data_IF_138875350610
#
_entry.id   IF_138875350610
#
_cell.length_a   1.000
_cell.length_b   1.000
_cell.length_c   1.000
_cell.angle_alpha   90.00
_cell.angle_beta   90.00
_cell.angle_gamma   90.00
#
_symmetry.space_group_name_H-M   'P 1'
#
loop_
_entity.id
_entity.type
_entity.pdbx_description
1 polymer ?
#
# COMPACT_ATOMS: atom_id res chain seq x y z
N UNK A 1 11.74 -23.13 -3.59
CA UNK A 1 10.99 -22.25 -3.50
C UNK A 1 9.62 -22.61 -2.11
N UNK A 2 9.46 -21.81 -1.50
CA UNK A 2 8.55 -21.82 -0.40
C UNK A 2 7.21 -21.22 0.03
N UNK A 3 6.25 -22.12 0.38
CA UNK A 3 4.98 -20.86 0.66
C UNK A 3 5.23 -20.13 1.71
N UNK A 4 4.84 -18.84 1.81
CA UNK A 4 4.40 -18.04 2.56
C UNK A 4 3.49 -17.33 3.54
N UNK A 5 3.47 -17.19 4.80
CA UNK A 5 2.22 -16.85 4.62
C UNK A 5 1.55 -15.19 4.65
N UNK A 6 0.92 -14.87 4.37
CA UNK A 6 0.12 -13.71 3.93
C UNK A 6 0.69 -12.52 5.47
N UNK A 7 1.21 -11.88 5.22
CA UNK A 7 0.78 -10.57 6.50
C UNK A 7 -0.41 -10.09 6.46
N UNK A 8 -0.93 -9.88 7.90
CA UNK A 8 -2.35 -9.39 7.77
C UNK A 8 -2.60 -7.74 7.32
N UNK A 9 -1.64 -7.06 6.61
CA UNK A 9 -2.17 -5.72 6.77
C UNK A 9 -1.72 -5.23 5.35
N UNK A 10 -0.67 -6.35 4.32
CA UNK A 10 0.05 -6.14 3.48
C UNK A 10 -0.45 -6.89 2.01
N UNK A 11 -0.65 -6.14 0.99
CA UNK A 11 -1.71 -6.78 0.02
C UNK A 11 -0.35 -7.01 -0.91
N UNK A 12 0.85 -6.84 -0.93
CA UNK A 12 2.33 -7.40 -1.92
C UNK A 12 2.14 -8.81 -1.36
N UNK A 13 2.17 -9.06 0.00
CA UNK A 13 2.34 -10.65 0.80
C UNK A 13 1.13 -11.04 0.43
N UNK A 14 -0.12 -10.80 0.03
CA UNK A 14 -0.93 -12.02 -0.84
C UNK A 14 -0.81 -12.15 -1.66
N UNK A 15 -0.53 -11.08 -2.70
CA UNK A 15 0.03 -11.20 -4.35
C UNK A 15 1.37 -12.23 -4.06
N UNK A 16 2.38 -12.18 -3.67
CA UNK A 16 3.44 -13.21 -3.69
C UNK A 16 2.73 -14.71 -2.61
N UNK A 17 1.75 -14.29 -1.88
CA UNK A 17 1.18 -16.20 -1.42
C UNK A 17 0.52 -16.64 -2.56
N UNK A 18 -0.30 -16.08 -3.54
CA UNK A 18 -0.99 -16.67 -4.03
C UNK A 18 -0.56 -17.02 -5.17
N UNK A 19 0.42 -15.85 -5.69
CA UNK A 19 1.40 -16.51 -6.77
C UNK A 19 2.25 -17.67 -6.65
N UNK A 20 2.56 -17.88 -5.28
CA UNK A 20 3.20 -19.53 -5.16
C UNK A 20 2.62 -20.11 -4.94
N UNK A 21 1.18 -20.15 -4.33
CA UNK A 21 0.12 -21.40 -4.58
C UNK A 21 -0.34 -21.77 -5.69
N UNK A 22 -0.43 -20.88 -6.88
CA UNK A 22 -0.50 -21.20 -7.69
C UNK A 22 0.42 -22.37 -8.64
N UNK A 23 1.77 -21.44 -8.56
CA UNK A 23 2.68 -22.27 -9.53
C UNK A 23 3.47 -23.75 -8.51
N UNK A 24 3.35 -23.56 -7.09
CA UNK A 24 3.16 -24.54 -6.17
C UNK A 24 2.14 -25.41 -5.83
N UNK A 25 0.60 -25.29 -6.83
CA UNK A 25 -0.30 -26.38 -6.33
C UNK A 25 -0.12 -27.44 -6.45
N UNK A 26 0.30 -28.36 -7.48
CA UNK A 26 0.85 -29.79 -7.17
C UNK A 26 1.65 -30.40 -6.09
N UNK A 27 2.55 -29.16 -5.78
CA UNK A 27 3.50 -30.01 -4.73
C UNK A 27 2.93 -29.54 -3.77
N UNK A 28 1.94 -28.62 -3.09
CA UNK A 28 1.09 -28.52 -1.72
C UNK A 28 0.02 -29.32 -2.13
N UNK A 29 -0.20 -30.06 -2.82
CA UNK A 29 -1.50 -31.11 -2.96
C UNK A 29 -0.60 -32.66 -2.59
N UNK A 30 0.05 -32.28 -3.30
CA UNK A 30 1.18 -33.81 -2.91
C UNK A 30 1.71 -33.86 -1.14
N UNK A 31 1.95 -32.45 -0.60
CA UNK A 31 1.89 -32.49 0.63
C UNK A 31 0.87 -32.54 1.46
N UNK A 32 0.10 -31.97 0.88
CA UNK A 32 -1.61 -32.22 1.90
C UNK A 32 -1.60 -33.66 2.41
N UNK A 33 -1.88 -34.71 1.03
CA UNK A 33 -2.19 -35.87 0.48
C UNK A 33 -1.19 -36.93 1.91
N UNK A 34 0.29 -36.22 1.84
CA UNK A 34 0.80 -37.22 2.54
C UNK A 34 0.81 -36.97 4.00
N UNK A 35 0.02 -35.51 4.31
CA UNK A 35 0.07 -35.45 6.05
C UNK A 35 -1.43 -36.35 6.29
N UNK A 36 -2.43 -36.29 5.23
CA UNK A 36 -3.36 -37.03 5.16
C UNK A 36 -3.29 -38.33 5.44
N UNK A 37 -2.33 -39.40 4.77
CA UNK A 37 -1.92 -40.00 5.37
C UNK A 37 -1.08 -40.78 6.35
N UNK A 38 -0.27 -40.00 6.41
CA UNK A 38 0.72 -40.24 7.72
C UNK A 38 1.13 -39.34 8.92
N UNK A 39 -0.34 -38.27 8.71
CA UNK A 39 -0.50 -37.16 9.69
C UNK A 39 0.07 -37.72 11.48
N UNK A 40 0.65 -37.29 12.16
CA UNK A 40 1.03 -37.49 13.38
C UNK A 40 -0.18 -37.51 14.50
N UNK A 41 -1.39 -36.62 14.05
CA UNK A 41 -2.44 -36.80 14.61
C UNK A 41 -3.57 -36.47 13.41
N UNK A 42 -4.81 -37.33 14.01
CA UNK A 42 -5.88 -37.73 13.51
C UNK A 42 -6.65 -35.93 13.02
N UNK A 43 -6.19 -34.82 13.56
CA UNK A 43 -6.53 -33.52 13.97
C UNK A 43 -6.32 -32.80 12.30
N UNK A 44 -4.75 -33.08 12.30
CA UNK A 44 -4.17 -33.38 11.18
C UNK A 44 -4.56 -33.52 9.86
N UNK A 45 -4.36 -34.39 9.91
CA UNK A 45 -5.13 -35.41 8.85
C UNK A 45 -6.59 -34.88 8.27
N UNK A 46 -7.43 -35.14 9.32
CA UNK A 46 -8.80 -34.59 8.61
C UNK A 46 -8.33 -32.91 8.29
N UNK A 47 -7.82 -31.78 8.97
CA UNK A 47 -7.34 -30.42 8.31
C UNK A 47 -7.04 -30.74 7.09
N UNK A 48 -6.29 -31.60 6.65
CA UNK A 48 -5.17 -31.53 5.20
C UNK A 48 -6.56 -32.14 4.68
N UNK A 49 -7.00 -33.24 4.66
CA UNK A 49 -8.33 -33.73 3.97
C UNK A 49 -9.34 -32.76 3.56
N UNK A 50 -9.83 -32.17 4.26
CA UNK A 50 -10.41 -30.67 4.05
C UNK A 50 -9.66 -29.61 3.26
N UNK A 51 -8.66 -29.12 3.87
CA UNK A 51 -7.98 -28.34 2.60
C UNK A 51 -7.94 -28.84 0.98
N UNK A 52 -7.04 -30.24 0.93
CA UNK A 52 -7.39 -30.76 -0.31
C UNK A 52 -8.57 -30.68 -0.65
N UNK A 53 -10.27 -31.05 -0.26
CA UNK A 53 -11.40 -30.63 -0.90
C UNK A 53 -11.70 -29.70 -1.18
N UNK A 54 -11.21 -28.57 -0.28
CA UNK A 54 -11.40 -27.41 -0.72
C UNK A 54 -10.82 -27.09 -2.20
N UNK A 55 -9.16 -27.02 -1.91
CA UNK A 55 -8.66 -26.47 -2.88
C UNK A 55 -8.97 -27.31 -4.54
N UNK A 56 -9.39 -28.43 -4.50
CA UNK A 56 -9.94 -29.25 -5.54
C UNK A 56 -11.29 -28.60 -6.20
N UNK A 57 -11.91 -27.71 -5.47
CA UNK A 57 -13.24 -27.29 -6.13
C UNK A 57 -12.72 -25.80 -6.98
N UNK A 58 -14.08 -25.86 -7.68
CA UNK A 58 -14.21 -25.28 -8.97
C UNK A 58 -13.94 -23.54 -8.67
N UNK A 59 -14.78 -23.17 -7.64
CA UNK A 59 -14.77 -21.74 -6.98
C UNK A 59 -13.77 -21.83 -6.24
N UNK A 60 -12.78 -22.72 -5.47
CA UNK A 60 -11.46 -22.31 -5.54
C UNK A 60 -10.64 -21.53 -6.34
N UNK A 61 -10.37 -22.18 -7.63
CA UNK A 61 -9.88 -22.23 -8.15
C UNK A 61 -10.19 -20.86 -9.01
N UNK A 62 -11.26 -20.49 -9.25
CA UNK A 62 -11.78 -19.04 -9.84
C UNK A 62 -11.51 -17.99 -8.75
N UNK A 63 -11.62 -18.09 -7.56
CA UNK A 63 -11.12 -16.68 -6.72
C UNK A 63 -9.78 -16.99 -6.95
N UNK A 64 -9.39 -17.83 -6.82
CA UNK A 64 -7.68 -17.81 -6.71
C UNK A 64 -7.19 -16.78 -8.02
N UNK A 65 -7.56 -17.17 -8.77
CA UNK A 65 -7.28 -17.18 -10.10
C UNK A 65 -7.86 -15.08 -10.35
N UNK A 66 -9.01 -15.30 -10.01
CA UNK A 66 -9.07 -13.33 -10.08
C UNK A 66 -8.61 -12.82 -9.24
N UNK A 67 -8.20 -13.06 -7.82
CA UNK A 67 -7.79 -12.31 -6.81
C UNK A 67 -6.34 -12.64 -7.16
N UNK A 68 -5.42 -13.37 -7.94
CA UNK A 68 -4.29 -12.82 -8.42
C UNK A 68 -4.23 -12.04 -9.67
N UNK A 69 -5.04 -12.01 -10.25
CA UNK A 69 -5.19 -10.96 -11.80
C UNK A 69 -5.66 -9.72 -11.11
N UNK A 70 -6.00 -9.67 -9.82
CA UNK A 70 -6.64 -8.13 -9.69
C UNK A 70 -5.15 -7.56 -8.68
N UNK A 71 -4.15 -8.32 -8.28
CA UNK A 71 -3.54 -7.90 -7.49
C UNK A 71 -2.10 -8.14 -8.38
N UNK A 72 -2.05 -8.52 -9.67
CA UNK A 72 -1.00 -8.49 -10.57
C UNK A 72 -1.88 -6.96 -11.03
N UNK A 73 -2.50 -6.63 -11.57
CA UNK A 73 -2.76 -5.39 -12.20
C UNK A 73 -2.32 -4.16 -10.94
N UNK A 74 -2.55 -4.37 -9.61
CA UNK A 74 -2.78 -3.32 -8.11
C UNK A 74 -1.33 -3.08 -8.16
N UNK A 75 0.37 -4.48 -8.37
CA UNK A 75 1.20 -5.07 -7.52
C UNK A 75 1.71 -2.96 -7.68
N UNK A 76 2.12 -2.83 -9.03
CA UNK A 76 2.81 -1.97 -9.58
C UNK A 76 3.18 -0.54 -9.16
N UNK A 77 1.02 -0.09 -9.02
CA UNK A 77 0.78 0.66 -7.87
C UNK A 77 1.36 0.69 -6.64
N UNK A 78 1.31 0.03 -6.43
CA UNK A 78 1.32 -0.49 -4.59
C UNK A 78 2.80 -0.66 -4.18
N UNK A 79 3.42 -1.32 -5.10
CA UNK A 79 5.08 -0.80 -4.95
C UNK A 79 5.53 0.56 -5.23
N UNK A 80 4.95 1.61 -6.43
CA UNK A 80 5.15 3.05 -6.23
C UNK A 80 4.97 3.29 -5.21
N UNK A 81 3.19 3.19 -4.75
CA UNK A 81 2.77 4.03 -3.21
C UNK A 81 3.77 3.55 -1.99
N UNK A 82 4.58 2.94 -2.05
CA UNK A 82 5.54 2.37 -0.72
C UNK A 82 6.87 2.65 -1.01
N UNK A 83 7.26 3.24 -1.79
CA UNK A 83 8.56 3.98 -1.85
C UNK A 83 8.64 5.21 -1.43
N UNK A 84 9.96 5.40 -0.17
CA UNK A 84 10.23 6.66 0.32
C UNK A 84 10.07 7.73 -0.72
N UNK A 85 11.03 7.67 -1.70
CA UNK A 85 10.77 9.16 -2.85
C UNK A 85 10.16 9.15 -3.71
N UNK A 86 8.69 9.16 -3.31
CA UNK A 86 7.92 8.75 -3.91
C UNK A 86 7.44 10.37 -4.90
N UNK A 87 7.13 9.52 -6.45
CA UNK A 87 6.55 10.78 -7.25
C UNK A 87 5.21 10.53 -7.41
N UNK A 88 5.50 11.86 -6.88
CA UNK A 88 3.55 12.22 -6.62
C UNK A 88 2.62 12.19 -8.51
N UNK A 89 3.19 12.66 -8.77
CA UNK A 89 2.82 12.77 -10.54
C UNK A 89 2.61 11.34 -11.05
N UNK A 90 3.83 10.65 -11.12
CA UNK A 90 3.81 9.37 -11.43
C UNK A 90 2.76 8.14 -10.49
N UNK A 91 2.78 8.13 -9.44
CA UNK A 91 1.31 7.82 -8.82
C UNK A 91 -0.08 8.01 -8.93
N UNK A 92 -0.36 9.33 -9.05
CA UNK A 92 -1.42 9.47 -9.91
C UNK A 92 -1.79 8.93 -11.20
N UNK A 93 -0.90 9.12 -11.98
CA UNK A 93 -0.79 8.40 -13.50
C UNK A 93 -1.29 7.14 -13.43
N UNK A 94 -0.56 6.55 -12.54
CA UNK A 94 0.06 4.78 -12.20
C UNK A 94 -2.15 4.61 -11.35
N UNK A 95 -2.55 5.45 -10.61
CA UNK A 95 -3.74 5.45 -10.18
C UNK A 95 -4.58 4.94 -11.69
N UNK A 96 -4.62 5.99 -12.34
CA UNK A 96 -5.96 6.43 -13.64
C UNK A 96 -5.40 4.70 -14.62
N UNK A 97 -4.13 4.72 -14.65
CA UNK A 97 -4.01 3.75 -15.39
C UNK A 97 -4.75 2.15 -15.11
N UNK A 98 -4.31 2.08 -13.55
CA UNK A 98 -4.71 0.83 -12.98
C UNK A 98 -6.37 0.63 -13.15
N UNK A 99 -7.02 1.65 -12.73
CA UNK A 99 -8.31 2.08 -12.98
C UNK A 99 -8.86 1.60 -14.05
N UNK A 100 -8.42 1.97 -15.45
CA UNK A 100 -8.50 2.02 -16.67
C UNK A 100 -8.43 0.25 -17.25
N UNK A 101 -7.26 -0.54 -16.35
CA UNK A 101 -7.12 -1.70 -16.51
C UNK A 101 -8.39 -2.48 -16.22
N UNK A 102 -8.42 -2.38 -14.77
CA UNK A 102 -9.46 -2.85 -13.96
C UNK A 102 -10.96 -3.08 -14.77
N UNK A 103 -11.33 -1.58 -15.26
CA UNK A 103 -12.32 -1.56 -16.58
C UNK A 103 -12.41 -2.45 -17.36
N UNK A 104 -11.62 -2.17 -17.73
CA UNK A 104 -10.78 -3.19 -19.06
C UNK A 104 -11.33 -4.76 -19.21
N UNK A 105 -10.19 -5.38 -17.85
CA UNK A 105 -10.62 -6.41 -17.77
C UNK A 105 -11.93 -7.05 -17.21
N UNK A 106 -13.03 -6.02 -16.59
CA UNK A 106 -13.84 -6.25 -16.35
C UNK A 106 -15.26 -5.94 -17.40
N UNK A 107 -14.74 -5.57 -18.51
CA UNK A 107 -15.66 -5.23 -19.99
C UNK A 107 -15.43 -6.58 -20.96
N UNK A 108 -13.99 -6.77 -20.56
CA UNK A 108 -13.62 -7.99 -21.97
C UNK A 108 -12.78 -8.74 -21.49
N UNK A 109 -12.46 -9.13 -20.20
CA UNK A 109 -11.50 -9.83 -19.97
C UNK A 109 -11.99 -11.57 -19.02
N UNK A 110 -13.46 -11.32 -19.26
CA UNK A 110 -14.14 -12.46 -18.61
C UNK A 110 -13.71 -14.17 -19.06
N UNK A 111 -14.09 -13.88 -20.79
CA UNK A 111 -13.49 -15.13 -21.40
C UNK A 111 -12.05 -15.68 -21.48
N UNK A 112 -11.21 -14.74 -21.78
CA UNK A 112 -10.16 -14.95 -21.28
C UNK A 112 -9.35 -15.60 -20.15
N UNK A 113 -10.17 -14.95 -19.35
CA UNK A 113 -9.62 -15.40 -17.67
C UNK A 113 -10.44 -16.89 -17.71
N UNK A 114 -11.75 -17.19 -17.83
CA UNK A 114 -12.34 -18.35 -17.82
C UNK A 114 -11.40 -19.62 -18.55
N UNK A 115 -10.84 -18.98 -19.63
CA UNK A 115 -10.40 -20.13 -20.62
C UNK A 115 -9.11 -20.77 -19.68
N UNK A 116 -8.23 -19.22 -19.11
CA UNK A 116 -7.10 -19.70 -17.97
C UNK A 116 -7.74 -20.61 -16.83
N UNK A 117 -8.91 -20.23 -16.29
CA UNK A 117 -9.59 -21.24 -15.23
C UNK A 117 -9.89 -22.60 -15.67
N UNK A 118 -10.20 -23.00 -16.62
CA UNK A 118 -10.52 -24.22 -17.58
C UNK A 118 -8.61 -25.03 -17.54
N UNK A 119 -7.94 -24.23 -18.57
CA UNK A 119 -6.78 -24.84 -18.57
C UNK A 119 -6.22 -25.17 -17.12
N UNK A 120 -6.37 -24.52 -16.04
CA UNK A 120 -6.02 -25.25 -14.76
C UNK A 120 -6.89 -26.09 -14.46
N UNK A 121 -8.02 -26.11 -14.19
CA UNK A 121 -8.68 -27.31 -13.95
C UNK A 121 -8.44 -28.81 -15.01
N UNK A 122 -8.46 -28.57 -16.07
CA UNK A 122 -8.10 -29.35 -17.08
C UNK A 122 -6.38 -30.41 -16.15
N UNK A 123 -5.69 -29.46 -16.03
CA UNK A 123 -3.88 -29.61 -15.70
C UNK A 123 -4.28 -30.77 -14.41
N UNK A 124 -5.32 -30.20 -13.48
CA UNK A 124 -4.63 -30.57 -12.50
C UNK A 124 -6.05 -31.90 -12.21
N UNK A 125 -6.78 -31.97 -12.61
CA UNK A 125 -8.24 -32.73 -12.45
C UNK A 125 -9.26 -32.50 -12.03
N UNK A 126 -9.46 -31.39 -11.89
CA UNK A 126 -10.90 -30.55 -10.98
C UNK A 126 -11.50 -30.54 -12.03
N UNK A 127 -13.17 -30.56 -11.71
CA UNK A 127 -14.16 -30.94 -11.70
C UNK A 127 -14.62 -29.39 -12.13
N UNK A 128 -15.02 -29.25 -13.56
CA UNK A 128 -15.09 -27.96 -14.51
C UNK A 128 -16.71 -27.76 -13.89
N UNK A 129 -17.22 -26.23 -14.00
CA UNK A 129 -19.16 -26.22 -13.62
C UNK A 129 -18.80 -25.97 -14.99
N UNK A 130 -20.43 -27.02 -15.72
CA UNK A 130 -20.82 -26.89 -17.05
C UNK A 130 -21.62 -24.69 -16.53
N UNK A 131 -21.02 -24.16 -17.23
CA UNK A 131 -21.46 -23.13 -17.46
C UNK A 131 -22.93 -22.92 -17.66
N UNK A 132 -23.80 -23.53 -18.82
CA UNK A 132 -25.26 -23.09 -19.39
C UNK A 132 -26.35 -23.85 -18.18
N UNK A 133 -25.63 -25.06 -17.49
CA UNK A 133 -26.53 -25.07 -16.42
C UNK A 133 -27.34 -24.16 -15.11
N UNK A 134 -28.34 -24.28 -14.83
CA UNK A 134 -29.05 -23.33 -13.64
C UNK A 134 -27.93 -24.01 -12.43
N UNK A 135 -27.68 -22.02 -11.85
CA UNK A 135 -27.08 -22.33 -10.62
C UNK A 135 -27.33 -22.53 -9.11
N UNK A 136 -27.45 -23.67 -8.44
CA UNK A 136 -27.68 -24.20 -7.81
C UNK A 136 -26.91 -23.61 -6.12
N UNK A 137 -27.27 -22.47 -5.20
CA UNK A 137 -27.24 -21.99 -4.47
C UNK A 137 -26.70 -23.17 -3.12
N UNK A 138 -25.02 -23.55 -2.84
CA UNK A 138 -24.82 -24.52 -2.02
C UNK A 138 -25.34 -24.55 -0.38
N UNK A 139 -25.89 -22.88 -0.08
CA UNK A 139 -26.49 -22.54 1.45
C UNK A 139 -27.82 -22.66 1.40
N UNK A 140 -28.67 -23.21 0.04
CA UNK A 140 -30.03 -23.35 -0.23
C UNK A 140 -31.02 -23.90 -1.24
N UNK A 141 -29.64 -25.12 -1.07
CA UNK A 141 -30.14 -25.86 -2.78
C UNK A 141 -31.63 -26.23 -3.29
N UNK A 142 -32.32 -25.94 -2.29
CA UNK A 142 -33.69 -26.28 -2.14
C UNK A 142 -34.35 -24.77 -3.16
N UNK A 143 -34.00 -23.91 -2.99
CA UNK A 143 -34.61 -22.47 -3.27
C UNK A 143 -33.76 -22.22 -4.92
N UNK A 144 -34.42 -22.57 -5.91
CA UNK A 144 -34.11 -22.69 -7.50
C UNK A 144 -34.06 -21.38 -7.50
N UNK A 145 -32.56 -21.37 -8.47
CA UNK A 145 -32.25 -20.22 -8.81
C UNK A 145 -33.10 -19.57 -10.62
N UNK A 146 -33.04 -18.65 -11.00
CA UNK A 146 -33.12 -18.25 -12.41
C UNK A 146 -31.78 -17.85 -13.43
N UNK A 147 -30.79 -18.30 -12.75
CA UNK A 147 -29.63 -17.80 -13.22
C UNK A 147 -28.73 -18.87 -13.65
N UNK A 148 -28.09 -19.13 -14.68
CA UNK A 148 -27.22 -19.81 -14.98
C UNK A 148 -25.53 -19.96 -14.23
N UNK A 149 -24.86 -21.03 -14.19
CA UNK A 149 -23.67 -20.70 -13.29
C UNK A 149 -22.93 -19.54 -14.38
N UNK A 150 -22.82 -19.62 -15.69
CA UNK A 150 -22.62 -18.94 -16.26
C UNK A 150 -23.01 -17.33 -15.88
N UNK A 151 -23.84 -16.86 -15.96
CA UNK A 151 -24.55 -15.80 -15.09
C UNK A 151 -23.87 -15.59 -13.46
N UNK A 152 -23.98 -16.55 -12.62
CA UNK A 152 -23.05 -16.24 -11.61
C UNK A 152 -21.70 -16.01 -11.68
N UNK A 153 -21.09 -16.80 -12.18
CA UNK A 153 -19.77 -16.43 -12.23
C UNK A 153 -19.71 -15.11 -12.41
N UNK A 154 -19.90 -14.99 -13.77
CA UNK A 154 -19.67 -13.60 -14.58
C UNK A 154 -20.47 -12.56 -14.11
N UNK A 155 -21.02 -12.21 -13.35
CA UNK A 155 -22.33 -10.98 -13.41
C UNK A 155 -22.28 -11.08 -11.17
N UNK A 156 -22.54 -12.18 -10.80
CA UNK A 156 -22.35 -12.48 -9.47
C UNK A 156 -21.01 -12.26 -8.49
N UNK A 157 -19.77 -12.39 -9.14
CA UNK A 157 -18.80 -12.87 -8.62
C UNK A 157 -17.98 -11.77 -9.36
N UNK A 158 -17.40 -12.58 -10.76
CA UNK A 158 -16.35 -11.79 -11.47
C UNK A 158 -16.60 -9.66 -11.63
N UNK A 159 -17.58 -9.70 -12.19
CA UNK A 159 -17.84 -7.98 -12.17
C UNK A 159 -18.74 -7.64 -11.21
N UNK A 160 -18.88 -8.04 -10.26
CA UNK A 160 -19.27 -7.74 -9.03
C UNK A 160 -18.17 -7.49 -7.88
N UNK A 161 -16.77 -7.94 -8.10
CA UNK A 161 -15.95 -7.89 -7.44
C UNK A 161 -14.62 -6.55 -8.17
N UNK A 162 -15.04 -6.82 -9.53
CA UNK A 162 -14.24 -5.54 -10.08
C UNK A 162 -14.93 -4.26 -9.68
N UNK A 163 -15.98 -4.58 -9.58
CA UNK A 163 -16.91 -3.19 -9.53
C UNK A 163 -16.67 -2.83 -8.01
N UNK A 164 -16.72 -3.33 -6.85
CA UNK A 164 -16.04 -2.89 -6.10
C UNK A 164 -14.63 -2.24 -5.69
N UNK A 165 -13.38 -3.04 -6.13
CA UNK A 165 -12.13 -2.78 -6.72
C UNK A 165 -11.99 -1.18 -7.49
N UNK A 166 -13.11 -0.93 -8.37
CA UNK A 166 -13.50 -0.02 -9.28
C UNK A 166 -13.85 1.33 -8.23
N UNK A 167 -15.28 1.04 -7.75
CA UNK A 167 -15.77 1.69 -6.60
C UNK A 167 -14.59 2.42 -5.62
N UNK A 168 -13.92 1.51 -5.17
CA UNK A 168 -12.87 1.86 -3.78
C UNK A 168 -12.02 2.77 -4.43
N UNK A 169 -11.05 2.50 -5.41
CA UNK A 169 -10.55 3.28 -6.25
C UNK A 169 -10.62 4.50 -6.62
N UNK A 170 -12.18 4.81 -6.96
CA UNK A 170 -13.05 5.99 -7.22
C UNK A 170 -13.25 6.92 -5.79
N UNK A 171 -13.28 6.09 -4.53
CA UNK A 171 -13.80 6.60 -3.22
C UNK A 171 -12.19 7.54 -2.83
N UNK A 172 -11.08 6.36 -2.77
CA UNK A 172 -9.53 6.71 -2.45
C UNK A 172 -9.44 7.41 -3.10
N UNK A 173 -8.91 8.19 -4.04
CA UNK A 173 -8.33 9.22 -5.56
C UNK A 173 -9.54 9.57 -6.46
N UNK A 174 -10.26 10.23 -5.22
CA UNK A 174 -11.58 11.20 -5.92
C UNK A 174 -10.75 12.55 -6.30
N UNK A 175 -11.57 13.39 -7.65
CA UNK A 175 -11.12 14.42 -7.96
C UNK A 175 -10.48 15.51 -7.11
N UNK A 176 -11.05 15.46 -6.00
CA UNK A 176 -10.45 16.41 -4.60
C UNK A 176 -8.72 15.77 -4.22
N UNK A 177 -9.10 14.61 -3.82
CA UNK A 177 -7.35 13.83 -4.16
C UNK A 177 -6.42 13.96 -4.92
N UNK A 178 -7.17 13.99 -6.38
CA UNK A 178 -6.29 13.83 -6.88
C UNK A 178 -5.71 15.08 -7.68
N UNK A 179 -6.66 15.85 -7.35
CA UNK A 179 -6.50 17.70 -7.60
C UNK A 179 -5.14 18.01 -6.53
N UNK A 180 -5.59 17.32 -5.40
CA UNK A 180 -4.01 18.42 -4.55
C UNK A 180 -2.99 17.43 -4.53
N UNK A 181 -3.04 16.50 -5.02
CA UNK A 181 -2.01 15.26 -5.44
C UNK A 181 -1.26 16.00 -6.47
N UNK A 182 -1.91 16.75 -7.39
CA UNK A 182 -0.98 17.11 -8.81
C UNK A 182 -0.81 18.54 -8.03
N UNK A 183 -1.38 19.43 -7.31
CA UNK A 183 -0.99 20.73 -6.61
C UNK A 183 0.26 20.52 -6.08
N UNK A 184 0.47 19.56 -5.16
CA UNK A 184 1.39 18.98 -4.65
C UNK A 184 2.89 18.54 -5.49
N UNK A 185 2.66 18.01 -6.13
CA UNK A 185 3.62 17.75 -7.65
C UNK A 185 4.39 18.37 -8.05
N UNK A 186 3.76 19.76 -8.07
CA UNK A 186 4.33 20.96 -8.86
C UNK A 186 5.53 21.68 -7.40
N UNK A 187 5.50 20.90 -6.69
CA UNK A 187 6.67 21.73 -5.28
C UNK A 187 7.63 20.39 -5.24
N UNK A 188 7.85 19.52 -6.24
CA UNK A 188 8.81 18.72 -6.77
C UNK A 188 9.68 19.11 -7.00
N UNK A 189 11.16 19.23 -6.67
CA UNK A 189 12.31 19.40 -6.76
C UNK A 189 13.15 18.77 -8.09
N UNK A 190 12.42 17.45 -8.56
CA UNK A 190 12.79 16.38 -9.95
C UNK A 190 12.87 17.53 -11.13
N UNK A 191 14.27 17.09 -11.61
CA UNK A 191 14.22 17.58 -13.03
C UNK A 191 14.76 19.64 -13.20
N UNK A 192 15.30 19.68 -11.99
CA UNK A 192 15.45 20.98 -11.50
C UNK A 192 14.11 22.28 -11.56
N UNK A 193 13.02 21.69 -10.81
CA UNK A 193 12.13 21.97 -10.94
C UNK A 193 11.20 22.28 -12.14
N UNK A 194 10.79 21.24 -13.34
CA UNK A 194 10.47 21.61 -14.41
C UNK A 194 8.76 21.36 -14.01
N UNK A 195 8.69 20.46 -13.33
CA UNK A 195 6.76 20.67 -12.71
C UNK A 195 6.46 21.88 -12.10
N UNK A 196 7.20 22.97 -11.86
CA UNK A 196 6.90 23.86 -10.94
C UNK A 196 5.81 24.97 -11.28
N UNK A 197 4.47 25.20 -10.85
CA UNK A 197 3.22 25.88 -11.36
C UNK A 197 2.63 26.70 -10.58
N UNK A 198 2.89 27.93 -10.42
CA UNK A 198 2.42 28.85 -9.42
C UNK A 198 0.39 28.90 -9.51
N UNK A 199 -0.21 28.51 -10.42
CA UNK A 199 -1.59 28.50 -10.28
C UNK A 199 -1.70 27.40 -9.42
N UNK A 200 -1.30 26.34 -9.72
CA UNK A 200 -1.48 25.26 -8.50
C UNK A 200 -0.97 25.06 -7.60
N UNK A 201 0.04 26.03 -7.46
CA UNK A 201 0.61 25.84 -5.76
C UNK A 201 -0.07 26.68 -5.14
N UNK A 202 -1.12 28.24 -5.94
CA UNK A 202 -1.94 28.83 -4.75
C UNK A 202 -3.44 28.05 -5.04
N UNK A 203 -3.85 26.89 -5.92
CA UNK A 203 -4.75 26.38 -5.83
C UNK A 203 -4.96 25.18 -4.18
N UNK A 204 -3.32 24.85 -4.48
CA UNK A 204 -2.78 24.62 -2.94
C UNK A 204 -3.14 25.10 -1.54
N UNK A 205 -2.40 26.18 -1.63
CA UNK A 205 -3.37 27.14 -0.54
C UNK A 205 -4.58 27.27 -0.48
N UNK A 206 -5.11 27.70 -1.58
CA UNK A 206 -6.75 27.38 -1.34
C UNK A 206 -7.67 26.76 -0.72
N UNK A 207 -7.09 25.00 -0.30
CA UNK A 207 -7.58 23.83 0.28
C UNK A 207 -7.22 24.22 1.37
N UNK A 208 -6.41 24.79 1.89
CA UNK A 208 -5.98 25.28 3.19
C UNK A 208 -6.64 26.33 3.82
N UNK A 209 -7.40 26.85 4.13
CA UNK A 209 -8.27 28.24 4.73
C UNK A 209 -7.63 28.34 5.85
N UNK A 210 -6.99 27.69 6.88
CA UNK A 210 -7.31 27.57 8.43
C UNK A 210 -5.53 27.66 8.14
N UNK A 211 -4.31 27.18 7.00
CA UNK A 211 -2.93 27.61 7.17
C UNK A 211 -3.09 29.09 5.90
N UNK A 212 -3.82 29.45 5.22
CA UNK A 212 -3.40 30.58 4.72
C UNK A 212 -4.90 31.42 4.30
N UNK A 213 -4.35 32.69 5.21
CA UNK A 213 -5.22 33.70 4.84
C UNK A 213 -5.31 34.40 3.33
N UNK A 214 -6.17 35.18 3.03
CA UNK A 214 -6.48 35.88 1.57
C UNK A 214 -4.68 37.25 1.68
N UNK A 215 -4.53 37.43 2.95
CA UNK A 215 -3.43 37.98 2.78
C UNK A 215 -2.06 37.66 2.75
N UNK A 216 -2.25 36.25 3.06
CA UNK A 216 -1.20 35.21 2.75
C UNK A 216 -0.91 34.71 1.61
N UNK A 217 -2.32 34.57 0.77
CA UNK A 217 -2.49 34.00 -0.59
C UNK A 217 -1.76 35.37 -1.73
N UNK A 218 -1.73 36.39 -1.51
CA UNK A 218 -1.62 37.68 -2.27
C UNK A 218 0.04 37.63 -2.07
N UNK A 219 0.88 37.55 -1.00
CA UNK A 219 1.77 37.15 -0.41
C UNK A 219 2.65 36.34 -1.54
N UNK A 220 2.01 34.80 -1.40
CA UNK A 220 2.24 33.74 -1.44
C UNK A 220 2.62 33.76 -3.02
N UNK A 221 1.74 34.53 -3.98
CA UNK A 221 2.38 34.61 -5.36
C UNK A 221 3.71 35.45 -5.74
N UNK A 222 3.80 36.25 -5.03
CA UNK A 222 5.33 36.65 -5.14
C UNK A 222 6.28 36.32 -4.54
N UNK A 223 6.06 35.56 -3.25
CA UNK A 223 7.03 34.84 -3.06
C UNK A 223 7.45 33.48 -3.95
N UNK A 224 6.62 32.92 -4.34
CA UNK A 224 6.93 31.55 -5.29
C UNK A 224 7.71 32.15 -6.30
N UNK A 225 6.76 33.33 -7.07
CA UNK A 225 7.86 33.94 -8.26
C UNK A 225 9.41 33.90 -7.80
N UNK A 226 9.41 34.93 -6.41
CA UNK A 226 11.19 34.93 -6.28
C UNK A 226 11.74 33.87 -5.73
N UNK A 227 11.21 32.91 -4.90
CA UNK A 227 11.54 31.92 -4.48
C UNK A 227 11.75 30.91 -5.67
N UNK A 228 11.11 30.69 -6.90
CA UNK A 228 11.92 29.36 -7.97
C UNK A 228 13.24 30.01 -8.78
N UNK A 229 13.19 31.71 -8.61
CA UNK A 229 14.16 32.32 -9.55
C UNK A 229 15.68 31.76 -8.16
N UNK A 230 15.56 32.44 -7.22
CA UNK A 230 16.40 32.03 -6.08
C UNK A 230 16.80 31.00 -6.56
N UNK A 231 16.29 29.44 -5.64
CA UNK A 231 16.03 28.06 -6.24
C UNK A 231 17.55 28.14 -7.38
N UNK A 232 16.52 27.98 -8.63
CA UNK A 232 17.31 27.56 -9.50
C UNK A 232 18.77 28.06 -9.91
N UNK A 233 19.08 29.57 -9.31
CA UNK A 233 20.27 30.06 -9.49
C UNK A 233 21.24 29.43 -8.17
N UNK A 234 20.53 28.68 -7.88
CA UNK A 234 21.40 27.84 -6.88
C UNK A 234 22.04 26.41 -6.85
N UNK A 235 22.96 26.11 -7.20
CA UNK A 235 23.57 24.28 -7.95
C UNK A 235 23.62 23.51 -6.93
N UNK A 236 23.24 24.25 -5.98
CA UNK A 236 23.17 23.08 -4.62
C UNK A 236 21.87 22.18 -4.81
N UNK A 237 20.98 22.93 -5.10
CA UNK A 237 19.41 22.91 -5.31
C UNK A 237 18.79 21.80 -6.70
N UNK A 238 19.97 21.65 -7.79
CA UNK A 238 19.72 21.22 -8.54
C UNK A 238 19.61 20.28 -8.92
N UNK A 239 20.36 19.20 -8.23
CA UNK A 239 20.03 17.40 -8.16
C UNK A 239 18.99 17.04 -6.52
N UNK A 240 17.81 17.78 -6.46
CA UNK A 240 17.52 17.16 -5.29
C UNK A 240 16.54 16.35 -5.96
N UNK A 241 16.53 15.09 -4.87
CA UNK A 241 15.34 14.05 -5.19
C UNK A 241 14.04 13.86 -4.57
N UNK A 242 13.49 14.80 -4.54
CA UNK A 242 12.28 14.66 -3.60
C UNK A 242 12.13 15.93 -2.44
N UNK A 243 11.14 16.32 -1.80
CA UNK A 243 10.29 17.47 -0.90
C UNK A 243 11.42 17.05 0.40
N UNK A 244 11.92 16.16 0.86
CA UNK A 244 12.22 16.11 2.08
C UNK A 244 13.86 16.20 1.74
N UNK A 245 14.26 16.33 0.81
CA UNK A 245 15.87 16.76 0.60
C UNK A 245 15.83 18.33 0.54
N UNK A 246 14.90 18.94 -0.51
CA UNK A 246 14.39 20.46 -0.18
C UNK A 246 14.30 21.07 0.76
N UNK A 247 13.45 20.17 1.96
CA UNK A 247 13.15 20.47 2.89
C UNK A 247 14.36 20.93 3.43
N UNK A 248 15.31 19.99 3.05
CA UNK A 248 16.43 20.22 4.58
C UNK A 248 17.48 20.91 4.20
N UNK A 249 17.52 21.34 3.16
CA UNK A 249 18.49 22.02 2.23
C UNK A 249 18.00 23.64 2.51
N UNK A 250 16.74 23.72 2.35
CA UNK A 250 16.49 25.16 2.79
C UNK A 250 16.62 25.28 4.16
N UNK A 251 16.46 24.35 4.90
CA UNK A 251 16.62 24.42 6.50
C UNK A 251 18.19 25.23 6.56
N UNK A 252 19.32 23.96 6.27
CA UNK A 252 20.40 24.24 6.30
C UNK A 252 21.19 25.97 5.69
N UNK A 253 20.15 26.03 4.27
CA UNK A 253 20.42 27.17 3.90
C UNK A 253 19.95 28.43 4.12
N UNK A 254 18.77 28.64 5.19
CA UNK A 254 18.35 29.29 5.98
C UNK A 254 17.45 30.14 5.09
N UNK A 255 17.35 29.55 3.97
CA UNK A 255 16.11 29.84 2.65
C UNK A 255 14.81 29.87 3.45
N UNK A 256 14.63 28.68 4.31
CA UNK A 256 13.03 28.84 5.10
C UNK A 256 12.70 30.40 5.87
N UNK A 257 13.73 30.78 6.15
CA UNK A 257 13.44 32.42 6.91
C UNK A 257 12.91 33.00 5.98
N UNK A 258 13.51 33.04 4.85
CA UNK A 258 13.52 33.97 3.52
C UNK A 258 12.39 34.02 2.96
N UNK A 259 11.63 32.57 2.65
CA UNK A 259 10.57 32.11 1.75
C UNK A 259 9.44 31.12 3.41
N UNK A 260 9.00 32.13 4.03
CA UNK A 260 8.47 31.63 4.90
C UNK A 260 7.05 30.49 4.60
N UNK A 261 6.44 31.45 3.79
CA UNK A 261 4.92 30.93 3.34
C UNK A 261 5.22 29.69 2.06
N UNK A 262 6.11 29.98 1.42
CA UNK A 262 6.42 28.58 0.51
C UNK A 262 7.15 27.44 1.49
N UNK A 263 7.65 27.77 2.48
CA UNK A 263 8.27 26.50 3.76
C UNK A 263 7.06 26.00 4.06
N UNK A 264 5.81 26.79 4.54
CA UNK A 264 4.51 26.71 5.58
C UNK A 264 3.80 25.53 3.47
N UNK A 265 3.67 25.61 2.93
CA UNK A 265 3.42 24.78 1.94
C UNK A 265 4.10 23.32 1.74
N UNK A 266 5.40 23.90 1.86
CA UNK A 266 6.52 22.45 1.70
C UNK A 266 6.69 21.78 3.20
N UNK A 267 5.78 22.07 4.19
CA UNK A 267 5.77 21.68 5.61
C UNK A 267 4.38 20.43 5.65
N UNK A 268 3.22 21.74 4.52
CA UNK A 268 2.00 20.68 4.44
C UNK A 268 1.83 19.68 3.90
N UNK A 269 3.03 19.37 2.60
CA UNK A 269 2.71 18.81 1.72
C UNK A 269 3.48 17.53 2.63
N UNK A 270 4.46 17.75 2.72
CA UNK A 270 5.04 16.54 4.12
C UNK A 270 4.40 16.10 4.66
N UNK A 271 3.38 16.66 5.78
CA UNK A 271 2.38 16.37 6.65
C UNK A 271 1.47 15.64 6.12
N UNK A 272 0.94 15.56 4.63
CA UNK A 272 -0.04 14.88 4.16
C UNK A 272 0.06 13.20 3.91
N UNK A 273 -0.48 12.47 4.03
CA UNK A 273 -0.16 10.38 4.08
C UNK A 273 -0.49 10.45 2.40
N UNK A 274 0.29 10.93 2.06
CA UNK A 274 0.21 9.67 0.11
C UNK A 274 0.12 8.88 0.48
N UNK A 275 1.12 8.40 1.45
CA UNK A 275 0.77 6.36 1.75
C UNK A 275 1.07 6.37 3.32
N UNK A 276 0.06 5.21 3.68
CA UNK A 276 0.68 5.09 4.56
C UNK A 276 1.74 4.24 5.15
N UNK A 277 1.96 4.05 4.17
CA UNK A 277 3.83 2.56 4.43
C UNK A 277 4.64 2.97 5.87
N UNK A 278 4.65 4.57 5.83
CA UNK A 278 5.21 4.41 7.26
C UNK A 278 4.95 3.88 8.78
N UNK A 279 2.93 4.47 8.23
CA UNK A 279 1.88 3.95 9.71
C UNK A 279 2.07 2.62 9.24
N UNK A 280 2.02 1.94 8.53
CA UNK A 280 2.15 0.65 8.59
C UNK A 280 3.00 -0.25 9.57
N UNK A 281 4.47 0.66 8.54
CA UNK A 281 5.77 -0.20 9.62
C UNK A 281 5.77 0.08 10.98
N UNK A 282 4.77 1.31 11.82
CA UNK A 282 4.92 1.47 12.96
C UNK A 282 3.94 0.31 13.64
N UNK A 283 2.50 0.08 13.27
CA UNK A 283 2.22 -1.15 13.69
C UNK A 283 2.79 -2.44 13.72
N UNK A 284 3.38 -2.00 12.90
CA UNK A 284 4.21 -3.97 12.59
C UNK A 284 5.10 -4.01 13.20
N UNK A 285 5.86 -3.15 13.93
CA UNK A 285 6.46 -2.64 15.10
C UNK A 285 6.36 -2.99 16.55
N UNK A 286 5.10 -2.64 16.34
CA UNK A 286 3.99 -2.70 17.36
C UNK A 286 3.96 -4.05 17.77
N UNK A 287 3.77 -4.78 16.90
CA UNK A 287 3.52 -6.04 17.14
C UNK A 287 4.61 -7.28 17.70
N UNK A 288 5.82 -6.54 17.24
CA UNK A 288 7.09 -7.00 17.51
C UNK A 288 7.57 -6.51 19.38
N UNK A 289 6.91 -5.27 19.53
CA UNK A 289 7.42 -4.54 20.60
C UNK A 289 6.34 -4.80 21.65
N UNK A 290 5.20 -5.31 21.72
CA UNK A 290 3.65 -5.67 22.07
C UNK A 290 3.80 -7.13 21.86
N UNK A 291 4.22 -7.92 22.93
CA UNK A 291 3.69 -9.43 22.96
C UNK A 291 2.41 -9.76 24.15
N UNK A 292 2.16 -10.92 24.02
CA UNK A 292 1.39 -11.66 25.19
C UNK A 292 2.17 -11.37 26.42
N UNK A 293 3.29 -11.79 26.75
CA UNK A 293 4.15 -11.34 27.82
C UNK A 293 5.06 -10.17 27.70
N UNK A 294 4.67 -9.01 26.96
CA UNK A 294 5.47 -7.68 27.49
C UNK A 294 4.12 -6.88 26.86
N UNK A 295 2.84 -7.12 27.32
CA UNK A 295 1.69 -6.23 27.46
C UNK A 295 1.30 -5.18 27.94
N UNK A 296 1.90 -4.96 29.11
CA UNK A 296 1.70 -4.14 30.54
C UNK A 296 2.67 -2.64 30.30
N UNK A 297 3.25 -2.91 28.97
CA UNK A 297 4.25 -1.08 29.01
C UNK A 297 3.33 0.02 28.68
N UNK A 298 3.63 0.72 29.49
CA UNK A 298 2.98 1.78 29.59
C UNK A 298 3.26 2.89 27.77
N UNK A 299 2.13 3.72 27.40
CA UNK A 299 2.43 4.74 26.37
C UNK A 299 3.68 5.21 25.87
N UNK A 300 3.79 5.76 27.09
CA UNK A 300 5.39 6.64 26.68
C UNK A 300 6.28 5.58 26.31
N UNK A 301 6.50 4.43 26.58
CA UNK A 301 7.86 3.56 26.73
C UNK A 301 7.54 2.69 25.37
N UNK A 302 6.54 2.38 24.71
CA UNK A 302 5.66 1.87 23.59
C UNK A 302 6.13 3.13 23.03
N UNK A 303 5.84 4.69 22.62
CA UNK A 303 5.96 5.29 22.41
C UNK A 303 7.84 5.53 21.57
N UNK A 304 8.24 5.29 22.95
CA UNK A 304 9.81 5.42 22.83
C UNK A 304 10.39 4.49 22.11
N UNK A 305 9.90 3.20 22.52
CA UNK A 305 10.57 1.75 21.72
C UNK A 305 10.16 1.40 20.56
N UNK A 306 8.94 2.32 20.04
CA UNK A 306 8.78 2.40 18.33
C UNK A 306 9.60 2.96 17.77
N UNK A 307 9.67 4.22 18.17
CA UNK A 307 10.65 5.43 17.63
C UNK A 307 11.64 4.82 17.04
N UNK A 308 12.69 4.01 18.31
CA UNK A 308 13.77 2.88 18.23
C UNK A 308 14.19 2.09 17.41
N UNK A 309 12.90 1.40 17.09
CA UNK A 309 12.99 0.07 16.06
C UNK A 309 12.71 0.76 14.47
N UNK A 310 11.84 1.41 14.54
CA UNK A 310 11.60 2.21 13.29
C UNK A 310 12.65 3.33 12.60
N UNK A 311 13.28 3.96 13.87
CA UNK A 311 14.31 5.23 13.16
C UNK A 311 15.88 4.20 14.05
N UNK A 312 15.90 2.88 13.84
CA UNK A 312 17.34 2.23 13.84
C UNK A 312 18.13 2.40 12.99
N UNK A 313 18.42 2.87 11.97
CA UNK A 313 19.21 3.67 11.48
C UNK A 313 20.15 4.74 11.89
N UNK A 314 18.97 5.65 12.66
CA UNK A 314 20.12 7.11 12.95
C UNK A 314 19.78 6.36 14.62
N UNK A 315 19.32 5.79 15.50
CA UNK A 315 19.62 4.98 16.55
C UNK A 315 21.06 4.61 16.77
N UNK A 316 21.95 4.23 15.76
CA UNK A 316 22.92 3.43 15.36
C UNK A 316 24.16 4.75 14.88
N UNK A 317 23.80 5.71 14.68
CA UNK A 317 24.71 6.71 15.05
C UNK A 317 24.78 7.59 16.27
N UNK A 318 23.52 7.15 17.08
CA UNK A 318 23.71 7.90 18.40
C UNK A 318 25.16 7.06 19.43
N UNK A 319 26.08 7.66 20.03
CA UNK A 319 26.89 7.36 20.97
C UNK A 319 26.58 7.03 22.09
N UNK A 320 26.39 5.66 22.32
CA UNK A 320 26.73 4.85 23.57
C UNK A 320 27.08 5.71 25.42
N UNK A 321 28.21 6.41 25.03
CA UNK A 321 28.73 7.85 26.10
C UNK A 321 27.89 8.53 25.98
N UNK A 322 27.29 9.06 25.08
CA UNK A 322 26.32 10.37 24.89
C UNK A 322 25.20 9.76 25.72
N UNK A 323 24.69 8.35 25.91
CA UNK A 323 23.23 7.86 26.10
C UNK A 323 23.64 8.18 27.64
N UNK A 324 24.75 7.27 27.98
CA UNK A 324 25.05 6.94 29.51
C UNK A 324 25.15 8.56 30.04
N UNK A 325 25.82 9.40 29.79
CA UNK A 325 25.94 11.12 30.03
C UNK A 325 24.58 10.97 30.54
N UNK A 326 24.01 11.49 29.51
CA UNK A 326 22.63 11.89 29.49
C UNK A 326 21.68 11.16 30.44
N UNK A 327 22.23 9.55 30.49
CA UNK A 327 21.19 8.53 31.80
C UNK A 327 21.43 8.97 33.10
N UNK A 328 22.78 9.93 33.11
CA UNK A 328 23.44 10.19 34.86
C UNK A 328 22.93 11.43 34.84
N UNK A 329 22.97 11.90 34.07
CA UNK A 329 22.61 13.78 34.15
C UNK A 329 21.09 14.09 34.80
N UNK A 330 20.04 12.93 34.45
CA UNK A 330 18.75 12.48 34.50
C UNK A 330 18.48 12.62 36.30
N UNK A 331 19.10 12.35 36.95
CA UNK A 331 19.16 12.02 38.46
C UNK A 331 20.81 11.75 38.95
N UNK A 332 20.41 12.06 40.28
CA UNK A 332 21.87 11.25 41.21
C UNK A 332 21.41 10.02 41.05
N UNK A 333 22.32 9.42 41.15
CA UNK A 333 22.86 7.91 41.03
C UNK A 333 24.03 7.53 42.17
N UNK A 334 23.58 6.31 42.99
CA UNK A 334 24.69 5.58 43.74
C UNK A 334 26.35 5.11 43.05
N UNK A 335 26.00 5.08 42.33
CA UNK A 335 27.39 4.43 40.86
C UNK A 335 27.36 5.75 39.74
N UNK A 336 28.60 6.05 39.77
CA UNK A 336 28.63 6.41 38.40
C UNK A 336 29.42 5.55 37.53
N UNK A 337 28.61 5.88 36.28
CA UNK A 337 28.57 4.70 35.38
C UNK A 337 29.81 5.20 34.43
#
# INVERSE_FOLDING_TARGET
MSLSRAGDTRWSSHYKTLSRLITLYSSVMDVLKYIEETGVSLVHAKQADGLQAEMKKYNFVFYLHLMLNILDMTHTLSQCLQRKDQDLLNAVSLVSSTICQLEKFRMEGFNEFFDKVSVFCEKYEIEEVDMEVQYINPKSPRKKTNITNRHYFEYDCFNAILDMQIQEFGNRFNEVTSELLICMSSLSPCDNFSGFDIPKLLRLSEMYPNDFDEHDKRRLRVELATYIDNIKADTRFAKLNGLSSLVKLMVETKKHLSFTLVYRLLKLALVLPVATATVERCFSAMKYLKSDLRNRMGDENLSDSCICYVEKDLLRKVSLDDVLDRFQAIKPRRQQL
#
